data_IF_572642249866
#
_entry.id   IF_572642249866
#
_cell.length_a   1.000
_cell.length_b   1.000
_cell.length_c   1.000
_cell.angle_alpha   90.00
_cell.angle_beta   90.00
_cell.angle_gamma   90.00
#
_symmetry.space_group_name_H-M   'P 1'
#
loop_
_entity.id
_entity.type
_entity.pdbx_description
1 polymer ?
#
# COMPACT_ATOMS: atom_id res chain seq x y z
N UNK A 1 3.22 -10.71 -4.07
CA UNK A 1 2.83 -11.07 -2.63
C UNK A 1 3.34 -12.68 -2.97
N UNK A 2 3.45 -13.38 -2.04
CA UNK A 2 3.76 -15.12 -2.17
C UNK A 2 2.78 -15.81 -1.48
N UNK A 3 1.79 -14.86 -0.47
CA UNK A 3 0.50 -15.35 -0.46
C UNK A 3 -0.38 -14.07 -0.57
N UNK A 4 -1.47 -13.45 -1.78
CA UNK A 4 -2.43 -12.55 -1.16
C UNK A 4 -3.43 -12.52 -0.10
N UNK A 5 -3.28 -13.40 0.59
CA UNK A 5 -4.52 -13.41 1.66
C UNK A 5 -3.45 -13.53 3.21
N UNK A 6 -2.19 -13.12 3.27
CA UNK A 6 -1.69 -12.18 4.38
C UNK A 6 -2.32 -10.99 4.46
N UNK A 7 -2.81 -10.44 3.01
CA UNK A 7 -3.43 -9.11 2.98
C UNK A 7 -5.04 -9.55 3.57
N UNK A 8 -5.64 -8.87 4.62
CA UNK A 8 -6.28 -9.00 4.99
C UNK A 8 -7.03 -7.55 5.44
N UNK A 9 -8.53 -6.87 4.53
CA UNK A 9 -8.86 -5.84 4.58
C UNK A 9 -10.26 -5.41 5.30
N UNK A 10 -10.50 -4.24 5.83
CA UNK A 10 -11.83 -3.87 6.15
C UNK A 10 -12.53 -2.85 6.08
N UNK A 11 -13.86 -2.22 6.47
CA UNK A 11 -14.42 -0.71 6.06
C UNK A 11 -14.00 -0.54 5.02
N UNK A 12 -14.60 -0.85 3.92
CA UNK A 12 -14.92 -1.43 2.20
C UNK A 12 -13.44 -1.14 1.62
N UNK A 13 -12.72 -2.18 2.08
CA UNK A 13 -11.26 -2.40 1.61
C UNK A 13 -10.68 -1.27 1.60
N UNK A 14 -10.71 -0.65 2.93
CA UNK A 14 -10.03 0.85 2.85
C UNK A 14 -8.72 1.21 4.04
N UNK A 15 -8.88 0.02 5.07
CA UNK A 15 -8.07 -0.53 6.50
C UNK A 15 -7.46 -1.84 5.99
N UNK A 16 -6.48 -1.96 6.28
CA UNK A 16 -5.78 -3.40 6.40
C UNK A 16 -5.76 -3.94 7.89
N UNK A 17 -6.17 -5.05 7.42
CA UNK A 17 -6.38 -6.14 8.95
C UNK A 17 -5.01 -6.44 9.68
N UNK A 18 -4.19 -7.41 8.74
CA UNK A 18 -3.39 -7.98 8.37
C UNK A 18 -2.56 -7.61 7.43
N UNK A 19 -1.27 -7.42 7.50
CA UNK A 19 -0.44 -7.50 8.79
C UNK A 19 -0.53 -6.03 9.80
N UNK A 20 -0.53 -7.02 10.92
CA UNK A 20 -1.06 -5.83 11.70
C UNK A 20 -0.40 -4.43 11.73
N UNK A 21 0.78 -4.71 11.69
CA UNK A 21 1.75 -3.22 11.40
C UNK A 21 1.68 -2.86 9.68
N UNK A 22 0.85 -3.01 8.63
CA UNK A 22 1.29 -2.43 7.75
C UNK A 22 -0.18 -1.60 7.81
N UNK A 23 -1.19 -1.87 8.63
CA UNK A 23 -2.34 -0.07 8.55
C UNK A 23 -1.41 1.23 9.08
N UNK A 24 -0.92 0.53 10.73
CA UNK A 24 0.00 1.58 11.22
C UNK A 24 1.11 2.53 10.59
N UNK A 25 1.72 1.60 9.61
CA UNK A 25 3.24 1.96 8.63
C UNK A 25 2.42 3.27 7.62
N UNK A 26 0.69 2.71 6.88
CA UNK A 26 0.40 3.35 5.91
C UNK A 26 -0.14 4.79 6.66
N UNK A 27 -0.74 4.34 7.62
CA UNK A 27 -0.71 6.05 8.53
C UNK A 27 -0.48 7.03 8.47
N UNK A 28 1.03 6.08 8.63
CA UNK A 28 2.40 7.43 9.06
C UNK A 28 2.79 8.00 7.83
N UNK A 29 2.58 7.45 6.67
CA UNK A 29 3.21 7.88 5.36
C UNK A 29 2.10 8.69 5.24
N UNK A 30 0.98 8.42 5.08
CA UNK A 30 -0.29 9.63 4.85
C UNK A 30 0.10 11.17 5.81
N UNK A 31 0.27 10.85 6.88
CA UNK A 31 0.44 12.17 7.59
C UNK A 31 1.13 13.36 7.49
N UNK A 32 2.67 12.37 7.13
CA UNK A 32 3.31 13.38 6.20
C UNK A 32 3.13 13.86 4.85
N UNK A 33 1.75 13.41 4.01
CA UNK A 33 1.70 13.86 2.97
C UNK A 33 0.70 15.01 2.78
N UNK A 34 0.81 15.93 2.16
CA UNK A 34 -0.13 17.43 2.28
C UNK A 34 -1.48 16.81 1.55
N UNK A 35 -2.50 16.64 2.00
CA UNK A 35 -3.99 16.18 1.09
C UNK A 35 -3.26 14.47 0.68
N UNK A 36 -3.05 13.68 1.28
CA UNK A 36 -2.47 12.61 1.62
C UNK A 36 -3.70 11.47 1.82
N UNK A 37 -4.04 10.56 0.98
CA UNK A 37 -4.96 9.47 1.04
C UNK A 37 -4.10 8.09 0.40
N UNK A 38 -3.75 7.16 1.11
CA UNK A 38 -3.45 5.84 0.48
C UNK A 38 -4.34 4.39 1.44
N UNK A 39 -4.32 3.48 0.34
CA UNK A 39 -4.83 1.91 0.77
C UNK A 39 -4.32 1.14 -0.05
N UNK A 40 -4.53 -0.18 0.66
CA UNK A 40 -3.79 -1.44 0.02
C UNK A 40 -4.88 -2.65 -0.18
N UNK A 41 -5.24 -3.31 -1.20
CA UNK A 41 -6.29 -4.29 -1.11
C UNK A 41 -6.02 -5.26 -2.33
N UNK A 42 -5.68 -6.91 -2.08
CA UNK A 42 -5.69 -7.86 -2.86
C UNK A 42 -6.38 -7.48 -3.51
N UNK A 43 -6.33 -8.45 -4.77
CA UNK A 43 -7.00 -8.66 -6.07
C UNK A 43 -7.87 -9.78 -5.66
N UNK A 44 -9.13 -9.56 -6.02
CA UNK A 44 -9.94 -11.05 -5.82
C UNK A 44 -9.70 -12.08 -6.86
N UNK A 45 -9.09 -11.78 -7.98
CA UNK A 45 -9.14 -12.79 -9.19
C UNK A 45 -7.55 -13.07 -9.43
N UNK A 46 -6.80 -12.68 -9.27
CA UNK A 46 -5.27 -12.54 -9.49
C UNK A 46 -4.35 -12.40 -8.12
N UNK A 47 -2.93 -13.24 -8.28
CA UNK A 47 -1.98 -13.19 -7.17
C UNK A 47 -1.31 -11.88 -6.93
N UNK A 48 -1.74 -10.73 -6.59
CA UNK A 48 -1.64 -9.46 -6.99
C UNK A 48 -2.24 -8.39 -5.95
N UNK A 49 -1.38 -7.35 -5.44
CA UNK A 49 -2.22 -6.66 -4.18
C UNK A 49 -2.02 -5.29 -5.12
N UNK A 50 -3.06 -4.53 -5.10
CA UNK A 50 -2.97 -3.33 -5.21
C UNK A 50 -2.81 -2.11 -4.46
N UNK A 51 -2.03 -0.86 -5.18
CA UNK A 51 -1.75 0.33 -3.82
C UNK A 51 -2.36 1.55 -4.76
N UNK A 52 -3.21 2.15 -3.99
CA UNK A 52 -3.88 3.71 -4.07
C UNK A 52 -3.25 4.70 -3.16
N UNK A 53 -2.43 5.63 -4.20
CA UNK A 53 -2.32 6.75 -3.39
C UNK A 53 -2.76 7.98 -4.07
N UNK A 54 -3.16 9.17 -3.14
CA UNK A 54 -3.36 11.09 -3.95
C UNK A 54 -2.40 11.39 -3.39
N UNK A 55 -2.45 12.43 -3.49
CA UNK A 55 -1.28 13.77 -2.83
C UNK A 55 -2.50 15.23 -3.38
N UNK A 56 -1.40 16.26 -3.16
CA UNK A 56 -2.15 17.64 -3.68
C UNK A 56 -0.78 17.87 -4.77
N UNK A 57 0.15 16.73 -4.93
CA UNK A 57 0.73 17.06 -6.32
C UNK A 57 1.22 15.82 -7.10
N UNK A 58 1.67 15.54 -8.23
CA UNK A 58 1.82 14.33 -8.39
C UNK A 58 3.03 13.94 -8.08
N UNK A 59 3.88 14.34 -8.26
CA UNK A 59 4.98 13.80 -7.30
C UNK A 59 5.07 13.08 -5.68
N UNK A 60 4.32 13.57 -4.91
CA UNK A 60 3.94 13.39 -3.54
C UNK A 60 3.26 12.20 -3.86
N UNK A 61 2.19 12.05 -4.88
CA UNK A 61 1.24 11.27 -5.15
C UNK A 61 2.00 9.84 -5.15
N UNK A 62 3.09 10.30 -6.38
CA UNK A 62 4.01 8.75 -6.85
C UNK A 62 4.67 8.18 -5.72
N UNK A 63 5.78 8.89 -4.88
CA UNK A 63 6.10 8.91 -3.46
C UNK A 63 5.50 8.21 -2.60
N UNK A 64 4.68 8.92 -2.65
CA UNK A 64 3.17 8.12 -1.80
C UNK A 64 3.07 6.70 -2.15
N UNK A 65 2.61 6.40 -2.86
CA UNK A 65 2.50 5.26 -3.46
C UNK A 65 3.53 4.32 -3.95
N UNK A 66 4.89 4.96 -4.05
CA UNK A 66 5.81 3.75 -4.12
C UNK A 66 6.41 3.62 -2.24
N UNK A 67 6.39 4.83 -1.61
CA UNK A 67 6.40 4.11 0.02
C UNK A 67 5.48 3.19 0.72
N UNK A 68 4.25 3.14 0.33
CA UNK A 68 3.46 2.16 0.51
C UNK A 68 3.50 1.39 0.02
N UNK A 69 3.53 0.85 -1.10
CA UNK A 69 4.23 -0.10 -1.49
C UNK A 69 5.00 -0.78 -1.61
N UNK A 70 6.27 -0.12 -0.85
CA UNK A 70 7.91 -0.86 -0.41
C UNK A 70 7.52 -1.49 1.02
N UNK A 71 6.01 -0.96 1.51
CA UNK A 71 5.71 -1.02 3.17
C UNK A 71 4.94 -2.23 2.80
N UNK A 72 4.16 -2.85 1.46
CA UNK A 72 3.36 -4.06 1.40
C UNK A 72 4.54 -4.92 0.97
N UNK A 73 5.35 -4.42 0.09
CA UNK A 73 6.45 -5.69 0.21
C UNK A 73 7.24 -6.46 1.26
N UNK A 74 8.06 -5.17 2.45
CA UNK A 74 8.55 -5.87 3.48
C UNK A 74 7.86 -6.23 4.46
N UNK A 75 6.58 -5.90 4.87
CA UNK A 75 5.47 -6.43 5.79
C UNK A 75 4.69 -7.76 5.66
N UNK A 76 4.00 -8.02 4.07
CA UNK A 76 3.38 -8.38 3.39
C UNK A 76 3.42 -10.08 2.25
N UNK A 77 5.60 -9.88 2.88
CA UNK A 77 6.06 -10.73 2.01
C UNK A 77 5.64 -10.74 0.64
N UNK A 78 6.34 -9.58 0.18
CA UNK A 78 7.27 -9.24 -1.35
C UNK A 78 7.37 -10.09 -1.94
N UNK A 79 7.31 -10.58 -3.32
CA UNK A 79 8.20 -11.20 -4.29
C UNK A 79 8.10 -10.71 -5.28
N UNK A 80 9.31 -11.00 -6.08
CA UNK A 80 9.64 -10.39 -7.67
C UNK A 80 10.45 -9.02 -7.73
N UNK A 81 9.60 -8.37 -8.55
CA UNK A 81 10.63 -7.18 -8.88
C UNK A 81 9.83 -6.05 -7.53
N UNK A 82 10.99 -5.44 -7.07
CA UNK A 82 9.96 -4.35 -5.98
C UNK A 82 9.88 -3.17 -6.42
N UNK A 83 8.34 -2.31 -6.26
CA UNK A 83 8.14 -1.12 -6.22
C UNK A 83 9.08 -0.15 -7.11
N UNK A 84 8.87 0.24 -8.50
CA UNK A 84 10.15 1.50 -8.53
C UNK A 84 8.93 2.85 -8.44
N UNK A 85 9.72 3.66 -8.07
CA UNK A 85 9.27 4.89 -8.08
C UNK A 85 8.93 5.58 -9.41
N UNK A 86 7.72 6.11 -9.25
CA UNK A 86 7.49 6.44 -10.74
C UNK A 86 7.76 8.09 -10.65
N UNK A 87 8.13 8.47 -12.57
CA UNK A 87 9.00 9.90 -12.54
C UNK A 87 7.32 10.43 -12.97
#
# INVERSE_FOLDING_TARGET
VANRNIITTTNAERRCLSPSDLQPAIDQLVQGCHNGRAFVRPSGTEDIVRVYAEASSQDAANKLAYEVGMKVYELAGGIGEKPKLLA
#
